data_IF_472411965026
#
_entry.id   IF_472411965026
#
_cell.length_a   1.000
_cell.length_b   1.000
_cell.length_c   1.000
_cell.angle_alpha   90.00
_cell.angle_beta   90.00
_cell.angle_gamma   90.00
#
_symmetry.space_group_name_H-M   'P 1'
#
loop_
_entity.id
_entity.type
_entity.pdbx_description
1 polymer ?
#
# COMPACT_ATOMS: atom_id res chain seq x y z
N UNK A 1 -5.05 -11.17 9.95
CA UNK A 1 -4.46 -11.12 8.57
C UNK A 1 -4.52 -9.85 7.64
N UNK A 2 -2.73 -10.23 7.60
CA UNK A 2 -2.78 -8.73 6.34
C UNK A 2 -3.65 -8.62 5.40
N UNK A 3 -4.13 -7.20 4.94
CA UNK A 3 -4.50 -6.98 3.58
C UNK A 3 -3.77 -7.79 2.24
N UNK A 4 -4.41 -8.07 1.32
CA UNK A 4 -3.93 -8.49 0.11
C UNK A 4 -3.32 -7.21 -0.52
N UNK A 5 -1.79 -7.94 -0.81
CA UNK A 5 -1.32 -7.14 -2.05
C UNK A 5 -1.01 -7.47 -2.83
N UNK A 6 -1.49 -9.00 -3.41
CA UNK A 6 -1.63 -9.31 -4.85
C UNK A 6 -2.44 -10.33 -5.46
N UNK A 7 -2.80 -10.54 -6.15
CA UNK A 7 -3.88 -10.99 -7.18
C UNK A 7 -4.14 -12.32 -6.58
N UNK A 8 -2.79 -13.18 -6.31
CA UNK A 8 -3.06 -14.41 -5.51
C UNK A 8 -3.24 -14.44 -4.52
N UNK A 9 -3.32 -13.67 -3.60
CA UNK A 9 -3.98 -13.36 -2.17
C UNK A 9 -5.42 -13.04 -2.23
N UNK A 10 -5.88 -12.02 -3.44
CA UNK A 10 -7.21 -11.42 -3.71
C UNK A 10 -7.97 -12.45 -3.77
N UNK A 11 -7.60 -14.00 -5.20
CA UNK A 11 -8.15 -15.33 -4.86
C UNK A 11 -8.30 -16.29 -4.33
N UNK A 12 -7.13 -16.13 -3.46
CA UNK A 12 -7.38 -16.76 -2.11
C UNK A 12 -8.09 -16.55 -0.89
N UNK A 13 -8.88 -15.42 -0.92
CA UNK A 13 -10.11 -14.62 -0.44
C UNK A 13 -11.18 -15.11 -0.95
N UNK A 14 -11.34 -15.31 -2.41
CA UNK A 14 -12.21 -15.43 -2.90
C UNK A 14 -13.37 -14.40 -3.82
N UNK A 15 -12.30 -13.72 -4.15
CA UNK A 15 -12.64 -12.44 -4.60
C UNK A 15 -12.17 -11.99 -5.83
N UNK A 16 -13.82 -11.90 -6.46
CA UNK A 16 -13.46 -11.61 -8.10
C UNK A 16 -13.12 -10.17 -8.54
N UNK A 17 -13.41 -9.37 -7.87
CA UNK A 17 -13.47 -7.86 -7.61
C UNK A 17 -13.17 -7.17 -6.54
N UNK A 18 -12.39 -6.46 -6.31
CA UNK A 18 -11.95 -5.52 -5.23
C UNK A 18 -12.75 -3.85 -4.92
N UNK A 19 -13.14 -3.46 -3.45
CA UNK A 19 -14.31 -2.80 -3.69
C UNK A 19 -13.44 -1.46 -3.80
N UNK A 20 -11.57 -1.42 -3.27
CA UNK A 20 -11.06 -0.13 -2.56
C UNK A 20 -9.16 -0.82 -3.33
N UNK A 21 -8.77 0.08 -3.54
CA UNK A 21 -7.02 -0.39 -3.89
C UNK A 21 -6.73 0.81 -2.89
N UNK A 22 -5.50 0.96 -2.07
CA UNK A 22 -5.08 1.51 -1.35
C UNK A 22 -3.28 1.93 -2.03
N UNK A 23 -2.76 3.02 -2.51
CA UNK A 23 -1.39 3.40 -2.41
C UNK A 23 -0.84 3.69 -1.32
N UNK A 24 0.37 3.21 -1.33
CA UNK A 24 1.00 3.70 0.03
C UNK A 24 2.38 3.77 -0.21
N UNK A 25 3.02 4.86 0.17
CA UNK A 25 4.26 5.11 -0.21
C UNK A 25 5.54 4.52 0.91
N UNK A 26 4.88 3.99 1.67
CA UNK A 26 5.65 3.73 3.21
C UNK A 26 5.12 1.92 2.67
N UNK A 27 6.46 1.29 3.48
CA UNK A 27 6.37 -0.37 3.23
C UNK A 27 4.88 -0.69 4.26
N UNK A 28 3.94 -1.68 3.52
CA UNK A 28 2.75 -2.08 4.53
C UNK A 28 3.22 -2.96 5.64
N UNK A 29 3.18 -2.30 6.81
CA UNK A 29 3.23 -2.71 8.25
C UNK A 29 2.03 -2.67 8.41
N UNK A 30 1.02 -3.53 8.87
CA UNK A 30 -0.27 -3.79 9.64
C UNK A 30 -0.33 -2.85 11.53
N UNK A 31 -0.02 -2.05 11.27
CA UNK A 31 0.18 -0.97 12.98
C UNK A 31 -0.73 0.13 12.93
N UNK A 32 -1.76 0.51 13.88
CA UNK A 32 -2.47 1.56 14.13
C UNK A 32 -1.20 3.16 13.55
N UNK A 33 0.19 3.04 14.09
CA UNK A 33 0.80 4.15 13.46
C UNK A 33 0.54 4.18 11.94
N UNK A 34 0.37 3.41 11.20
CA UNK A 34 0.35 3.96 9.93
C UNK A 34 -1.28 3.97 9.27
N UNK A 35 -1.74 5.40 8.58
CA UNK A 35 -2.63 5.67 8.39
C UNK A 35 -3.47 4.90 7.13
N UNK A 36 -2.56 4.24 6.26
CA UNK A 36 -2.82 3.51 5.24
C UNK A 36 -3.39 2.04 5.94
N UNK A 37 -2.95 1.68 7.46
CA UNK A 37 -2.81 0.17 7.46
C UNK A 37 -4.58 0.39 8.23
N UNK A 38 -4.57 1.90 9.56
CA UNK A 38 -5.83 2.20 10.33
C UNK A 38 -7.14 2.06 9.04
N UNK A 39 -7.16 2.62 7.52
CA UNK A 39 -8.04 3.32 6.79
C UNK A 39 -8.42 1.81 6.13
N UNK A 40 -7.28 1.07 5.77
CA UNK A 40 -7.81 -0.26 5.00
C UNK A 40 -8.24 -1.45 6.17
N UNK A 41 -8.23 -1.58 7.65
CA UNK A 41 -8.61 -2.14 8.43
C UNK A 41 -10.17 -1.65 8.67
N UNK A 42 -10.69 -0.13 8.84
CA UNK A 42 -11.46 0.20 9.06
C UNK A 42 -12.52 -0.34 7.78
N UNK A 43 -11.99 0.31 6.84
CA UNK A 43 -12.86 -0.60 5.63
C UNK A 43 -13.24 -1.93 5.31
N UNK A 44 -12.34 -2.54 5.46
CA UNK A 44 -12.71 -3.89 5.40
C UNK A 44 -13.40 -4.69 6.78
N UNK A 45 -13.82 -3.90 7.94
CA UNK A 45 -14.04 -4.31 8.94
C UNK A 45 -15.67 -4.01 8.58
N UNK A 46 -15.87 -2.73 7.93
CA UNK A 46 -17.25 -2.63 7.08
C UNK A 46 -17.36 -3.38 6.15
N UNK A 47 -16.95 -4.44 5.90
CA UNK A 47 -17.10 -5.56 4.76
C UNK A 47 -16.69 -5.42 3.31
N UNK A 48 -15.92 -4.02 3.25
CA UNK A 48 -15.18 -3.90 1.48
C UNK A 48 -13.67 -4.91 1.23
N UNK A 49 -14.00 -5.21 0.42
CA UNK A 49 -12.90 -5.54 -0.23
C UNK A 49 -12.13 -5.07 -0.51
N UNK A 50 -10.62 -4.70 0.51
CA UNK A 50 -9.64 -3.93 0.46
C UNK A 50 -8.28 -4.84 -0.13
N UNK A 51 -7.74 -3.85 -1.07
CA UNK A 51 -5.97 -4.39 -0.77
C UNK A 51 -4.92 -3.09 -1.26
N UNK A 52 -4.43 -3.47 -0.58
CA UNK A 52 -2.75 -2.27 -0.56
C UNK A 52 -1.73 -2.46 -1.54
N UNK A 53 -0.95 -1.54 -2.01
CA UNK A 53 -0.10 -1.57 -2.59
C UNK A 53 1.07 -0.50 -2.22
N UNK A 54 1.80 -1.35 -1.69
CA UNK A 54 2.95 -0.50 -0.97
C UNK A 54 4.30 -0.23 -1.46
N UNK A 55 4.63 0.94 -1.52
CA UNK A 55 6.30 1.47 -2.03
C UNK A 55 5.83 0.58 -4.04
N UNK A 56 5.10 1.61 -4.74
CA UNK A 56 4.42 0.79 -6.26
C UNK A 56 5.95 1.75 -7.00
N UNK A 57 6.48 0.85 -7.87
CA UNK A 57 7.33 0.97 -8.24
C UNK A 57 6.40 2.09 -10.41
N UNK A 58 7.39 3.49 -9.79
CA UNK A 58 6.62 3.98 -11.20
C UNK A 58 7.86 3.91 -12.01
N UNK A 59 9.39 3.16 -12.09
CA UNK A 59 10.08 3.41 -13.13
C UNK A 59 9.83 2.30 -13.81
N UNK A 60 8.78 1.16 -13.91
CA UNK A 60 9.35 0.10 -14.84
C UNK A 60 7.84 0.31 -16.05
N UNK A 61 7.54 -0.61 -15.89
CA UNK A 61 5.97 -1.10 -16.83
C UNK A 61 4.47 -0.76 -16.45
N UNK A 62 4.73 0.07 -15.14
CA UNK A 62 3.76 0.08 -14.34
C UNK A 62 2.98 -0.70 -13.73
N UNK A 63 3.65 -2.10 -13.70
CA UNK A 63 2.60 -3.14 -13.17
C UNK A 63 1.64 -3.18 -11.84
N UNK A 64 2.72 -2.43 -10.60
CA UNK A 64 2.19 -2.24 -10.22
C UNK A 64 0.87 -1.55 -9.37
N UNK A 65 0.56 -0.50 -10.43
CA UNK A 65 -0.59 0.29 -10.71
C UNK A 65 -1.68 -0.56 -10.94
N UNK A 66 -1.47 -1.50 -11.97
CA UNK A 66 -2.37 -2.48 -12.63
C UNK A 66 -2.68 -3.64 -12.42
N UNK A 67 -1.67 -4.52 -11.93
CA UNK A 67 -1.96 -5.70 -11.24
C UNK A 67 -3.16 -6.24 -10.59
N UNK A 68 -3.62 -5.57 -9.95
CA UNK A 68 -4.97 -5.31 -9.33
C UNK A 68 -6.36 -5.39 -9.83
N UNK A 69 -5.84 -4.62 -10.89
CA UNK A 69 -7.25 -4.00 -12.40
C UNK A 69 -7.81 -2.91 -11.56
N UNK A 70 -9.27 -2.59 -11.71
CA UNK A 70 -9.62 -1.12 -11.59
C UNK A 70 -11.11 -1.63 -10.10
N UNK A 71 -10.98 -0.85 -9.21
CA UNK A 71 -11.25 -1.25 -8.21
C UNK A 71 -13.02 -0.84 -8.22
N UNK A 72 -13.95 -1.19 -7.80
CA UNK A 72 -15.38 -0.70 -7.73
C UNK A 72 -16.01 0.14 -7.45
N UNK A 73 -15.37 0.64 -6.48
CA UNK A 73 -15.40 2.32 -5.42
C UNK A 73 -14.61 3.27 -6.25
N UNK A 74 -13.01 3.03 -5.73
CA UNK A 74 -12.07 4.31 -6.17
C UNK A 74 -10.50 3.41 -5.63
N UNK A 75 -9.72 4.15 -5.90
CA UNK A 75 -8.63 4.33 -5.23
C UNK A 75 -7.96 5.36 -4.15
N UNK A 76 -7.22 4.91 -3.32
CA UNK A 76 -7.01 5.59 -2.24
C UNK A 76 -5.53 5.48 -2.11
N UNK A 77 -4.88 6.95 -2.45
CA UNK A 77 -3.74 7.15 -2.40
C UNK A 77 -2.98 7.93 -1.52
N UNK A 78 -1.60 8.02 -0.59
CA UNK A 78 -1.25 8.41 0.49
C UNK A 78 0.55 8.30 0.32
N UNK A 79 1.18 9.80 0.44
CA UNK A 79 2.70 9.38 0.82
C UNK A 79 3.46 8.79 1.71
N UNK A 80 1.99 8.25 2.92
CA UNK A 80 2.93 7.80 4.04
C UNK A 80 2.74 8.55 4.80
N UNK A 81 3.37 7.56 6.05
CA UNK A 81 3.21 8.53 7.47
C UNK A 81 4.91 8.88 7.92
N UNK A 82 5.78 8.53 6.96
CA UNK A 82 6.82 8.70 7.10
C UNK A 82 7.78 9.62 5.69
N UNK A 83 7.97 11.17 6.78
CA UNK A 83 8.67 12.08 6.08
C UNK A 83 9.56 11.72 5.35
N UNK A 84 10.10 12.30 3.73
CA UNK A 84 10.62 11.78 2.65
C UNK A 84 12.80 12.02 3.37
N UNK A 85 12.62 13.46 3.96
CA UNK A 85 13.54 13.52 4.61
C UNK A 85 14.04 12.31 5.90
N UNK A 86 12.85 11.74 6.53
CA UNK A 86 13.79 10.73 7.10
C UNK A 86 14.13 9.46 6.69
N UNK A 87 13.61 9.23 5.22
CA UNK A 87 14.26 7.85 4.48
C UNK A 87 15.33 8.38 3.47
N UNK A 88 15.38 9.49 3.67
CA UNK A 88 17.09 9.87 3.07
C UNK A 88 18.35 10.30 3.49
N UNK A 89 17.39 11.16 5.03
CA UNK A 89 18.93 11.54 5.52
C UNK A 89 18.72 10.54 6.94
N UNK A 90 20.10 10.78 7.31
CA UNK A 90 20.11 9.96 9.20
C UNK A 90 19.46 11.11 9.96
N UNK A 91 19.36 11.08 11.26
CA UNK A 91 19.62 11.72 12.20
C UNK A 91 20.47 13.00 12.27
N UNK A 92 21.74 13.14 11.34
CA UNK A 92 23.13 14.02 11.36
C UNK A 92 22.25 14.56 9.65
N UNK A 93 21.39 14.69 9.20
CA UNK A 93 20.86 15.54 7.62
C UNK A 93 22.30 14.79 6.90
N UNK A 94 22.72 13.18 6.99
CA UNK A 94 23.45 12.99 5.73
C UNK A 94 22.52 12.03 5.18
N UNK A 95 23.07 11.96 3.68
CA UNK A 95 22.51 11.03 2.16
C UNK A 95 22.57 9.40 2.86
N UNK A 96 21.78 8.74 2.97
CA UNK A 96 21.65 7.24 3.43
C UNK A 96 22.31 6.68 2.27
N UNK A 97 23.54 6.50 1.57
CA UNK A 97 24.07 5.34 0.97
C UNK A 97 23.76 4.39 0.62
N UNK A 98 22.69 3.70 -0.13
CA UNK A 98 22.44 2.62 -0.24
C UNK A 98 22.57 1.42 0.13
N UNK A 99 22.59 0.63 1.32
CA UNK A 99 22.69 -0.91 1.07
C UNK A 99 21.89 -1.69 -0.15
N UNK A 100 22.76 -2.13 -1.13
CA UNK A 100 21.69 -3.06 -2.17
C UNK A 100 20.65 -4.09 -1.62
#
# INVERSE_FOLDING_TARGET
MFLPTTLKEVRARGWDQLDVILFTGDAYIDHPSFGAAVVGRLLEAEGYRVAIVPQPNWRDDLRDFTKLGTPRLFFGVTAGAMDSMVNHYTANIRLRSNDA
#
